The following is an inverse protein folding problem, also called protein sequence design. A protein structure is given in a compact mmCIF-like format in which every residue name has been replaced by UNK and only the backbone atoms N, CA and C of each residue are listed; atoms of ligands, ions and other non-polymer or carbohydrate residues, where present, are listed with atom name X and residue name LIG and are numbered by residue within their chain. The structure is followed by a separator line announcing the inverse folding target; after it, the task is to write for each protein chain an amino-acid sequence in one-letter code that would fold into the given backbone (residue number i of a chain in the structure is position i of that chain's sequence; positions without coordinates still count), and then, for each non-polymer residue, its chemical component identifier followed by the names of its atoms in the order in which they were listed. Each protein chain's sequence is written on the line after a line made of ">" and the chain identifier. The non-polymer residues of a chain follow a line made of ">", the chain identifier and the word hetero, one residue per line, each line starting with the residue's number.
data_IF_035774845352
#
_entry.id   IF_035774845352
#
_cell.length_a   1.000
_cell.length_b   1.000
_cell.length_c   1.000
_cell.angle_alpha   90.00
_cell.angle_beta   90.00
_cell.angle_gamma   90.00
#
_symmetry.space_group_name_H-M   'P 1'
#
loop_
_entity.id
_entity.type
_entity.pdbx_description
1 polymer ?
#
# COMPACT_ATOMS: atom_id res chain seq x y z
N UNK A 1 -32.68 9.57 -24.01
CA UNK A 1 -31.92 9.52 -22.72
C UNK A 1 -31.33 7.83 -22.34
N UNK A 2 -30.25 7.96 -22.97
CA UNK A 2 -29.64 6.96 -22.16
C UNK A 2 -29.75 6.89 -21.06
N UNK A 3 -29.95 6.04 -20.43
CA UNK A 3 -30.13 5.46 -18.76
C UNK A 3 -28.32 5.72 -18.57
N UNK A 4 -27.72 5.57 -17.07
CA UNK A 4 -26.46 5.84 -16.97
C UNK A 4 -26.46 3.89 -16.48
N UNK A 5 -25.10 3.61 -17.55
CA UNK A 5 -25.05 1.98 -17.09
C UNK A 5 -25.20 1.51 -15.38
N UNK A 6 -26.03 0.72 -15.37
CA UNK A 6 -26.36 -0.05 -14.52
C UNK A 6 -25.28 -0.77 -14.06
N UNK A 7 -24.29 -0.54 -12.54
CA UNK A 7 -23.02 -0.82 -11.93
C UNK A 7 -23.21 -2.01 -11.19
N UNK A 8 -24.70 -2.70 -10.81
CA UNK A 8 -25.15 -3.06 -9.73
C UNK A 8 -25.06 -4.57 -9.88
N UNK A 9 -24.09 -5.47 -11.16
CA UNK A 9 -24.34 -6.70 -11.33
C UNK A 9 -22.88 -7.53 -12.09
N UNK A 10 -22.14 -7.27 -11.16
CA UNK A 10 -20.82 -8.24 -11.50
C UNK A 10 -20.34 -8.43 -9.97
N UNK A 11 -20.22 -9.78 -10.05
CA UNK A 11 -18.93 -10.51 -9.62
C UNK A 11 -18.41 -9.82 -8.01
N UNK A 12 -18.90 -9.43 -6.75
CA UNK A 12 -18.07 -8.51 -6.59
C UNK A 12 -17.05 -9.50 -5.28
N UNK A 13 -15.43 -8.84 -5.65
CA UNK A 13 -14.41 -9.23 -5.38
C UNK A 13 -14.59 -9.22 -3.60
N UNK A 14 -13.96 -9.78 -2.86
CA UNK A 14 -13.97 -10.18 -1.63
C UNK A 14 -12.76 -9.68 -1.73
N UNK A 15 -12.74 -9.52 -0.35
CA UNK A 15 -11.02 -8.83 0.47
C UNK A 15 -9.72 -9.90 -0.31
N UNK A 16 -9.87 -11.41 -0.15
CA UNK A 16 -8.69 -11.45 -0.50
C UNK A 16 -8.57 -12.04 -1.74
N UNK A 17 -9.41 -12.06 -2.76
CA UNK A 17 -9.36 -11.57 -4.36
C UNK A 17 -8.58 -9.99 -4.74
N UNK A 18 -9.10 -9.08 -4.16
CA UNK A 18 -8.13 -7.51 -4.13
C UNK A 18 -7.22 -7.56 -3.90
N UNK A 19 -6.93 -8.28 -2.38
CA UNK A 19 -5.44 -8.58 -2.17
C UNK A 19 -4.46 -9.30 -2.93
N UNK A 20 -4.62 -10.13 -3.29
CA UNK A 20 -3.81 -11.11 -4.66
C UNK A 20 -3.85 -10.37 -5.40
N UNK A 21 -4.70 -9.19 -5.94
CA UNK A 21 -4.28 -8.42 -7.42
C UNK A 21 -3.32 -7.32 -6.86
N UNK A 22 -3.34 -6.46 -5.61
CA UNK A 22 -2.22 -5.64 -5.25
C UNK A 22 -0.93 -6.50 -5.07
N UNK A 23 -0.55 -7.85 -4.59
CA UNK A 23 0.73 -8.51 -4.50
C UNK A 23 0.96 -8.88 -5.75
N UNK A 24 0.28 -9.19 -7.03
CA UNK A 24 0.52 -9.60 -8.19
C UNK A 24 0.96 -8.27 -8.70
N UNK A 25 0.44 -7.26 -8.55
CA UNK A 25 0.97 -5.68 -9.09
C UNK A 25 2.00 -5.37 -8.65
N UNK A 26 2.15 -5.59 -7.33
CA UNK A 26 3.75 -5.48 -6.43
C UNK A 26 4.62 -6.37 -7.14
N UNK A 27 4.83 -7.40 -7.39
CA UNK A 27 5.15 -8.36 -7.54
C UNK A 27 5.96 -7.88 -9.04
N UNK A 28 5.31 -7.53 -9.50
CA UNK A 28 6.07 -6.77 -11.17
C UNK A 28 6.34 -5.79 -11.11
N UNK A 29 5.74 -4.32 -10.29
CA UNK A 29 6.44 -3.75 -10.37
C UNK A 29 7.15 -3.19 -9.15
N UNK A 30 7.20 -3.72 -8.33
CA UNK A 30 7.99 -3.40 -6.96
C UNK A 30 8.10 -2.37 -6.31
N UNK A 31 6.29 -1.28 -6.92
CA UNK A 31 6.37 0.16 -6.28
C UNK A 31 4.91 0.33 -6.10
N UNK A 32 4.58 1.17 -5.20
CA UNK A 32 2.91 1.86 -4.61
C UNK A 32 3.21 2.93 -4.46
N UNK A 33 2.31 4.02 -4.69
CA UNK A 33 2.41 5.37 -4.33
C UNK A 33 1.42 5.45 -2.85
N UNK A 34 1.92 6.32 -1.86
CA UNK A 34 1.51 5.75 -0.79
C UNK A 34 1.10 7.91 -0.40
N UNK A 35 -0.07 8.25 -0.21
CA UNK A 35 -0.29 9.21 -0.05
C UNK A 35 -1.11 9.62 1.66
N UNK A 36 0.04 10.37 2.48
CA UNK A 36 -0.04 11.03 3.67
C UNK A 36 -0.96 12.03 3.98
N UNK A 37 -0.66 12.20 5.31
CA UNK A 37 -1.52 13.88 5.41
C UNK A 37 -0.43 14.38 6.60
N UNK A 38 0.19 15.66 6.67
CA UNK A 38 0.85 16.09 7.69
C UNK A 38 0.26 16.55 8.47
N UNK A 39 0.38 17.52 9.38
CA UNK A 39 -0.02 17.84 10.69
C UNK A 39 -1.03 19.59 10.40
N UNK A 40 -0.33 19.72 9.41
CA UNK A 40 -1.35 20.95 8.42
C UNK A 40 -2.35 20.46 8.30
N UNK A 41 -2.56 19.24 7.44
CA UNK A 41 -3.57 18.77 6.85
C UNK A 41 -3.25 18.72 5.36
N UNK A 42 -2.15 19.10 4.72
CA UNK A 42 -1.72 18.76 4.03
C UNK A 42 -1.28 17.56 3.08
N UNK A 43 -1.87 17.36 1.74
CA UNK A 43 -1.59 15.84 1.67
C UNK A 43 -0.21 15.56 0.71
N UNK A 44 0.90 14.69 0.95
CA UNK A 44 1.83 13.90 0.79
C UNK A 44 2.15 12.86 0.01
N UNK A 45 2.26 12.76 -1.56
CA UNK A 45 2.16 11.66 -1.95
C UNK A 45 3.84 11.04 -2.47
N UNK A 46 4.12 10.05 -2.10
CA UNK A 46 5.88 9.43 -2.23
C UNK A 46 5.58 7.97 -3.19
N UNK A 47 6.30 7.26 -3.73
CA UNK A 47 6.03 5.77 -4.36
C UNK A 47 7.49 5.44 -3.07
N UNK A 48 7.17 4.04 -2.70
CA UNK A 48 7.63 3.07 -1.38
C UNK A 48 7.80 1.55 -2.37
N UNK A 49 8.75 0.76 -1.76
CA UNK A 49 8.65 -0.48 -2.04
C UNK A 49 7.70 -1.55 -1.31
N UNK A 50 6.32 -1.62 -1.35
CA UNK A 50 5.96 -2.30 -0.28
C UNK A 50 6.26 -3.73 -0.70
N UNK A 51 5.30 -4.29 0.46
CA UNK A 51 5.01 -5.79 0.32
C UNK A 51 3.82 -6.38 1.28
N UNK A 52 3.49 -7.24 0.45
CA UNK A 52 2.54 -8.58 1.86
C UNK A 52 3.14 -9.68 2.27
N UNK A 53 2.52 -9.29 3.39
CA UNK A 53 2.86 -11.00 4.23
C UNK A 53 2.04 -12.05 3.59
N UNK A 54 2.46 -13.53 3.75
CA UNK A 54 1.65 -14.79 3.44
C UNK A 54 0.64 -14.56 4.27
N UNK A 55 1.48 -14.61 5.83
CA UNK A 55 0.46 -14.79 6.78
C UNK A 55 -0.23 -13.37 7.38
N UNK A 56 -0.58 -12.37 6.59
CA UNK A 56 -1.00 -11.55 7.02
C UNK A 56 -1.51 -10.75 6.33
N UNK A 57 -2.75 -11.47 5.07
CA UNK A 57 -3.13 -10.73 3.68
C UNK A 57 -4.33 -9.23 3.71
N UNK A 58 -4.38 -8.85 5.14
CA UNK A 58 -4.95 -7.78 5.68
C UNK A 58 -4.43 -6.45 5.29
N UNK A 59 -3.06 -6.63 5.44
CA UNK A 59 -1.81 -5.87 5.79
C UNK A 59 -0.77 -5.94 4.54
N UNK A 60 -0.44 -4.13 4.62
CA UNK A 60 0.27 -3.58 3.44
C UNK A 60 1.97 -2.79 4.71
N UNK A 61 2.91 -3.96 4.00
CA UNK A 61 3.93 -3.66 4.39
C UNK A 61 5.45 -2.26 3.90
N UNK A 62 5.86 -1.41 4.54
CA UNK A 62 7.10 -0.55 3.49
C UNK A 62 8.11 -0.59 4.54
N UNK A 63 9.24 0.33 4.08
CA UNK A 63 10.88 0.14 4.88
C UNK A 63 10.46 1.85 4.65
N UNK A 64 11.16 2.56 4.94
CA UNK A 64 11.60 3.84 5.44
C UNK A 64 12.31 3.87 6.48
N UNK A 65 13.42 5.07 6.05
CA UNK A 65 14.51 5.74 7.19
C UNK A 65 13.48 6.35 8.14
N UNK A 66 13.71 6.33 9.48
CA UNK A 66 12.98 6.32 10.65
C UNK A 66 12.79 7.59 10.85
N UNK A 67 14.17 8.64 10.66
CA UNK A 67 14.56 10.11 10.43
C UNK A 67 13.22 11.08 9.52
N UNK A 68 13.20 10.77 8.29
CA UNK A 68 12.30 11.11 7.46
C UNK A 68 10.91 12.28 8.33
N UNK A 69 10.37 12.80 7.68
CA UNK A 69 9.21 13.42 8.39
C UNK A 69 7.72 12.53 8.17
N UNK A 70 8.06 11.84 7.08
CA UNK A 70 6.86 10.93 6.86
C UNK A 70 6.73 9.93 8.11
N UNK A 71 7.88 9.42 8.93
CA UNK A 71 7.25 8.63 10.03
C UNK A 71 6.13 9.55 10.81
N UNK A 72 6.71 10.79 11.10
CA UNK A 72 5.96 11.93 12.19
C UNK A 72 4.53 11.83 11.86
N UNK A 73 4.77 11.79 10.05
CA UNK A 73 3.16 12.14 9.60
C UNK A 73 2.61 11.24 9.73
N UNK A 74 2.87 10.06 9.64
CA UNK A 74 2.10 8.60 9.63
C UNK A 74 1.53 8.69 11.56
N UNK A 75 2.32 9.14 12.13
CA UNK A 75 1.96 9.34 13.38
C UNK A 75 1.16 9.89 14.27
N UNK A 76 0.88 11.01 13.73
CA UNK A 76 -0.28 12.34 13.85
C UNK A 76 -1.53 11.98 12.88
N UNK A 77 -1.34 11.15 12.17
CA UNK A 77 -2.74 11.04 10.73
C UNK A 77 -2.56 9.40 10.19
N UNK A 78 -2.87 8.58 10.64
CA UNK A 78 -2.71 7.19 10.88
C UNK A 78 -3.58 6.85 9.45
N UNK A 79 -4.54 7.87 9.09
CA UNK A 79 -5.27 7.26 7.87
C UNK A 79 -4.17 7.24 6.33
N UNK A 80 -4.48 6.35 5.24
CA UNK A 80 -3.36 6.98 4.52
C UNK A 80 -3.88 5.79 2.85
N UNK A 81 -3.46 6.16 1.90
CA UNK A 81 -4.37 6.04 1.10
C UNK A 81 -2.94 5.57 -0.13
N UNK A 82 -3.29 3.85 -0.05
CA UNK A 82 -1.74 3.25 -1.60
C UNK A 82 -2.92 3.35 -2.78
N UNK A 83 -2.30 3.38 -3.90
CA UNK A 83 -2.63 3.53 -5.14
C UNK A 83 -1.56 2.56 -5.85
N UNK A 84 -1.74 1.32 -6.37
CA UNK A 84 -1.42 0.30 -7.34
C UNK A 84 -1.82 0.48 -8.62
N UNK A 85 -0.74 0.27 -9.86
CA UNK A 85 -1.20 0.47 -11.17
C UNK A 85 -0.43 -0.40 -11.96
N UNK A 86 -1.24 -0.84 -13.07
CA UNK A 86 -0.28 -1.50 -14.20
C UNK A 86 0.41 -0.42 -14.52
N UNK A 87 1.66 -0.78 -15.79
CA UNK A 87 1.85 0.88 -16.27
C UNK A 87 1.02 0.92 -17.49
N UNK A 88 0.42 0.12 -18.11
CA UNK A 88 -1.00 0.60 -19.34
C UNK A 88 -2.20 1.06 -18.85
N UNK A 89 -1.90 1.49 -17.15
CA UNK A 89 -3.40 1.89 -16.59
C UNK A 89 -4.30 1.40 -17.16
N UNK A 90 -4.57 -0.17 -17.28
CA UNK A 90 -5.46 -1.03 -17.37
C UNK A 90 -6.21 -1.69 -15.93
N UNK A 91 -5.76 -1.47 -14.99
CA UNK A 91 -5.45 -2.14 -13.64
C UNK A 91 -5.10 -0.55 -12.51
N UNK A 92 -6.30 -0.32 -11.83
CA UNK A 92 -5.41 0.79 -10.82
C UNK A 92 -6.53 0.13 -9.53
N UNK A 93 -5.36 -0.19 -8.25
CA UNK A 93 -6.47 -0.63 -6.83
C UNK A 93 -5.70 0.70 -6.01
N UNK A 94 -6.63 0.61 -5.57
CA UNK A 94 -6.63 2.27 -4.58
C UNK A 94 -6.72 1.09 -3.11
N UNK A 95 -6.26 1.64 -1.77
CA UNK A 95 -6.28 0.93 -0.90
C UNK A 95 -5.89 1.89 0.55
N UNK A 96 -7.07 1.83 1.27
CA UNK A 96 -7.17 2.84 2.35
C UNK A 96 -7.28 1.97 3.85
N UNK A 97 -6.68 2.25 4.62
CA UNK A 97 -6.30 2.24 5.92
C UNK A 97 -5.72 2.96 6.86
N UNK A 98 -5.16 2.07 8.07
CA UNK A 98 -4.41 2.92 9.20
C UNK A 98 -3.05 2.04 8.98
N UNK A 99 -2.37 3.41 9.36
CA UNK A 99 -0.74 3.14 9.48
C UNK A 99 0.15 2.97 10.43
N UNK A 100 1.03 2.18 10.90
CA UNK A 100 1.27 2.41 11.95
C UNK A 100 3.02 1.97 11.63
N UNK A 101 3.84 2.28 12.48
CA UNK A 101 5.41 2.03 13.18
C UNK A 101 5.14 0.57 13.65
N UNK A 102 6.01 -0.21 12.72
CA UNK A 102 6.01 -1.76 13.57
C UNK A 102 7.36 -1.72 14.76
N UNK A 103 6.88 -2.29 15.90
CA UNK A 103 7.82 -2.01 17.04
C UNK A 103 8.55 -3.46 17.48
N UNK A 104 7.37 -4.36 17.08
CA UNK A 104 8.06 -5.96 17.23
C UNK A 104 8.98 -6.65 16.35
N UNK A 105 9.92 -7.04 16.85
CA UNK A 105 11.32 -7.12 16.37
C UNK A 105 10.86 -8.39 15.67
N UNK A 106 10.10 -9.54 15.98
CA UNK A 106 10.15 -10.47 15.02
C UNK A 106 9.52 -10.30 13.81
N UNK A 107 8.41 -9.59 13.70
CA UNK A 107 7.84 -9.07 12.57
C UNK A 107 8.36 -7.69 11.58
N UNK A 108 9.20 -6.96 12.22
CA UNK A 108 10.26 -6.39 11.84
C UNK A 108 11.22 -7.03 11.52
N UNK A 109 11.72 -7.76 11.49
CA UNK A 109 12.48 -8.76 10.81
C UNK A 109 12.39 -9.71 9.40
N UNK A 110 11.33 -10.09 9.71
CA UNK A 110 10.40 -10.75 8.74
C UNK A 110 10.46 -9.94 7.46
N UNK A 111 9.79 -8.50 8.11
CA UNK A 111 9.60 -7.47 6.53
C UNK A 111 10.85 -6.80 6.02
N UNK A 112 12.03 -6.86 6.87
CA UNK A 112 13.15 -6.47 6.20
C UNK A 112 13.77 -7.92 5.18
N UNK A 113 13.56 -9.18 5.78
CA UNK A 113 13.95 -10.22 5.17
C UNK A 113 13.05 -9.86 3.41
N UNK A 114 11.76 -9.87 3.68
CA UNK A 114 11.21 -9.79 2.69
C UNK A 114 11.13 -8.51 1.52
N UNK A 115 11.52 -7.39 1.92
CA UNK A 115 11.32 -6.25 1.06
C UNK A 115 12.89 -5.94 1.09
N UNK A 116 14.05 -6.19 1.84
CA UNK A 116 15.36 -5.65 1.78
C UNK A 116 15.90 -6.30 0.45
N UNK A 117 16.03 -7.67 -0.08
CA UNK A 117 16.77 -7.68 -1.30
C UNK A 117 16.37 -6.90 -2.44
N UNK A 118 14.71 -5.91 -2.39
CA UNK A 118 14.56 -5.24 -3.38
C UNK A 118 15.12 -3.41 -3.11
N UNK A 119 15.56 -3.43 -2.66
CA UNK A 119 15.78 -2.43 -2.13
C UNK A 119 17.62 -2.25 -1.90
N UNK A 120 18.36 -3.26 -2.84
CA UNK A 120 19.73 -2.56 -2.84
C UNK A 120 20.18 -1.11 -3.16
N UNK A 121 19.83 -0.34 -3.27
CA UNK A 121 20.13 0.94 -3.69
C UNK A 121 19.75 1.47 -2.18
N UNK A 122 19.04 1.33 -1.75
CA UNK A 122 18.62 1.54 -0.13
C UNK A 122 19.86 1.25 0.63
N UNK A 123 20.25 0.18 0.55
CA UNK A 123 21.02 -0.17 1.46
C UNK A 123 22.70 0.43 0.97
N UNK A 124 22.98 0.95 0.20
CA UNK A 124 23.91 1.26 0.25
C UNK A 124 24.20 2.91 0.69
N UNK A 125 22.74 3.09 1.02
CA UNK A 125 22.80 4.81 1.88
C UNK A 125 22.45 5.00 3.34
N UNK A 126 21.88 3.68 3.57
CA UNK A 126 21.39 2.67 5.35
C UNK A 126 22.20 2.47 5.94
N UNK A 127 23.08 2.72 6.68
CA UNK A 127 24.50 2.26 6.93
C UNK A 127 24.37 1.01 8.36
N UNK A 128 23.31 1.60 9.12
CA UNK A 128 22.57 0.91 10.08
C UNK A 128 21.16 0.84 9.90
N UNK A 129 20.76 -0.86 9.64
CA UNK A 129 19.45 -1.37 9.87
C UNK A 129 18.33 -0.73 11.25
N UNK A 130 19.00 0.07 12.34
CA UNK A 130 18.31 0.72 13.33
C UNK A 130 17.94 2.00 13.11
N UNK A 131 17.99 2.47 11.90
CA UNK A 131 17.77 3.70 11.45
C UNK A 131 16.68 3.81 10.69
N UNK A 132 16.26 2.26 10.33
CA UNK A 132 14.97 1.90 9.39
C UNK A 132 13.48 1.82 10.48
N UNK A 133 12.35 2.32 9.82
CA UNK A 133 11.30 2.18 10.06
C UNK A 133 10.17 1.34 9.29
N UNK A 134 9.91 0.20 9.77
CA UNK A 134 8.80 -0.54 9.32
C UNK A 134 7.72 0.15 9.38
N UNK A 135 7.11 0.10 8.19
CA UNK A 135 5.68 0.94 8.19
C UNK A 135 4.38 -0.53 8.01
N UNK A 136 3.27 -0.73 8.64
CA UNK A 136 2.04 -1.47 8.44
C UNK A 136 0.89 -1.01 8.39
N UNK A 137 0.65 -0.94 7.34
CA UNK A 137 -0.90 -0.55 7.06
C UNK A 137 -2.14 -1.21 7.04
N UNK A 138 -2.80 -1.43 7.87
CA UNK A 138 -3.46 -2.31 7.98
C UNK A 138 -5.12 -1.96 7.19
N UNK A 139 -5.24 -2.48 6.46
CA UNK A 139 -6.43 -2.69 4.95
C UNK A 139 -8.04 -2.64 5.79
N UNK A 140 -8.69 -1.36 5.53
CA UNK A 140 -9.90 -1.50 5.89
C UNK A 140 -10.54 -1.02 4.75
N UNK A 141 -10.43 -0.52 2.95
CA UNK A 141 -11.26 -0.20 2.49
C UNK A 141 -10.37 -0.70 0.96
N UNK A 142 -11.06 -1.10 -0.19
CA UNK A 142 -9.83 -1.00 -1.26
C UNK A 142 -10.82 -0.98 -2.00
N UNK A 143 -10.65 -0.13 -3.24
CA UNK A 143 -11.22 0.04 -4.97
C UNK A 143 -10.40 -0.34 -6.11
N UNK A 144 -10.99 -1.69 -6.84
CA UNK A 144 -10.69 -1.96 -7.65
C UNK A 144 -10.83 -0.77 -9.35
N UNK A 145 -10.49 -0.30 -9.86
CA UNK A 145 -10.67 0.39 -11.19
C UNK A 145 -10.27 -0.21 -12.39
N UNK A 146 -11.08 -0.48 -13.25
CA UNK A 146 -10.41 -1.30 -14.56
C UNK A 146 -10.93 -0.75 -15.81
N UNK A 147 -10.13 0.97 -16.03
CA UNK A 147 -10.60 1.89 -16.85
C UNK A 147 -11.05 1.40 -18.32
N UNK A 148 -10.72 0.60 -18.74
CA UNK A 148 -10.89 0.53 -20.23
C UNK A 148 -12.29 -0.42 -20.14
N UNK A 149 -12.64 -1.00 -18.82
CA UNK A 149 -14.43 -1.60 -18.95
C UNK A 149 -15.55 -0.42 -18.05
N UNK A 150 -14.66 0.60 -17.92
CA UNK A 150 -15.51 1.61 -17.03
C UNK A 150 -16.12 0.95 -15.58
N UNK A 151 -15.51 0.08 -15.10
CA UNK A 151 -15.90 -1.01 -13.68
C UNK A 151 -15.01 -0.16 -12.86
N UNK A 152 -16.17 -0.16 -11.84
CA UNK A 152 -14.89 0.12 -10.05
C UNK A 152 -15.62 -1.49 -9.32
N UNK A 153 -14.92 -1.79 -8.41
CA UNK A 153 -15.53 -2.58 -7.54
C UNK A 153 -14.87 -2.00 -6.08
N UNK A 154 -15.61 -1.98 -5.21
CA UNK A 154 -15.40 -1.70 -3.86
C UNK A 154 -15.55 -2.86 -2.73
N UNK A 155 -14.27 -2.80 -2.13
CA UNK A 155 -14.52 -3.96 -1.02
C UNK A 155 -14.24 -3.13 0.35
N UNK A 156 -14.72 -3.67 1.44
CA UNK A 156 -14.36 -3.52 2.79
C UNK A 156 -13.91 -4.80 3.55
N UNK A 157 -12.73 -4.24 4.24
CA UNK A 157 -12.33 -5.17 5.26
C UNK A 157 -12.73 -5.55 6.61
#
# INVERSE_FOLDING_TARGET
>A
MKGAPDFSIFNHMDSRQVMNRVEAIIETHKTGLLATVDEEGKPHIRWLTPAVLRDRPGAIYAITAGRFAKVAQVKSHPQVEWMFQTPSLDEVVSVRGAINVVENPSLRAEVLEVIGPRLRTFWKLAHDTRDLAVLETVVEHATRFLPMEGRKEVVHF
#
